data_IF_579908878301
#
_entry.id   IF_579908878301
#
_cell.length_a   1.000
_cell.length_b   1.000
_cell.length_c   1.000
_cell.angle_alpha   90.00
_cell.angle_beta   90.00
_cell.angle_gamma   90.00
#
_symmetry.space_group_name_H-M   'P 1'
#
loop_
_entity.id
_entity.type
_entity.pdbx_description
1 polymer ?
#
# COMPACT_ATOMS: atom_id res chain seq x y z
N UNK A 1 -71.87 14.63 -32.69
CA UNK A 1 -72.68 14.92 -31.22
C UNK A 1 -72.40 13.78 -30.08
N UNK A 2 -72.17 14.52 -29.22
CA UNK A 2 -72.47 15.25 -27.95
C UNK A 2 -72.66 14.43 -26.59
N UNK A 3 -72.39 13.82 -25.72
CA UNK A 3 -71.83 15.18 -24.61
C UNK A 3 -70.51 14.85 -23.72
N UNK A 4 -69.66 15.58 -22.67
CA UNK A 4 -68.62 15.63 -21.96
C UNK A 4 -69.63 15.22 -20.81
N UNK A 5 -68.43 14.98 -19.52
CA UNK A 5 -68.48 15.26 -18.15
C UNK A 5 -68.08 13.94 -17.11
N UNK A 6 -67.56 13.55 -16.11
CA UNK A 6 -66.44 15.32 -15.05
C UNK A 6 -65.63 13.90 -14.48
N UNK A 7 -63.83 14.00 -14.42
CA UNK A 7 -63.78 14.99 -13.82
C UNK A 7 -62.61 14.36 -12.65
N UNK A 8 -61.63 14.11 -11.96
CA UNK A 8 -60.59 13.84 -11.04
C UNK A 8 -59.04 13.62 -11.54
N UNK A 9 -58.41 14.69 -11.78
CA UNK A 9 -57.87 16.08 -10.74
C UNK A 9 -56.78 15.04 -9.87
N UNK A 10 -55.87 15.66 -10.27
CA UNK A 10 -54.39 15.09 -8.87
C UNK A 10 -52.82 16.16 -9.59
N UNK A 11 -52.81 17.14 -9.85
CA UNK A 11 -51.51 17.43 -10.32
C UNK A 11 -50.55 17.86 -8.85
N UNK A 12 -49.41 17.62 -8.70
CA UNK A 12 -48.40 18.26 -8.50
C UNK A 12 -46.91 17.42 -8.37
N UNK A 13 -46.57 17.61 -9.19
CA UNK A 13 -44.78 18.56 -9.11
C UNK A 13 -43.98 18.09 -8.07
N UNK A 14 -42.99 17.44 -8.65
CA UNK A 14 -41.64 17.58 -7.53
C UNK A 14 -40.48 16.72 -8.16
N UNK A 15 -40.27 17.29 -9.52
CA UNK A 15 -39.25 17.33 -10.09
C UNK A 15 -38.02 18.25 -10.01
N UNK A 16 -37.41 17.29 -9.28
CA UNK A 16 -35.73 17.84 -8.79
C UNK A 16 -34.80 17.42 -9.29
N UNK A 17 -34.65 17.71 -11.01
CA UNK A 17 -33.33 17.43 -11.61
C UNK A 17 -32.15 18.55 -11.27
N UNK A 18 -31.45 18.55 -9.90
CA UNK A 18 -30.47 19.25 -10.49
C UNK A 18 -29.03 18.54 -10.07
N UNK A 19 -28.13 18.00 -10.21
CA UNK A 19 -27.23 19.36 -11.14
C UNK A 19 -26.77 18.46 -12.68
N UNK A 20 -26.89 19.65 -13.62
CA UNK A 20 -25.55 19.19 -15.22
C UNK A 20 -24.45 20.01 -14.91
N UNK A 21 -23.85 19.24 -14.49
CA UNK A 21 -22.30 19.69 -14.72
C UNK A 21 -21.57 19.51 -16.08
N UNK A 22 -21.68 20.52 -16.60
CA UNK A 22 -20.82 20.56 -18.22
C UNK A 22 -19.71 20.65 -17.77
N UNK A 23 -18.74 19.64 -18.41
CA UNK A 23 -17.26 20.29 -18.54
C UNK A 23 -16.22 19.02 -18.58
N UNK A 24 -15.72 18.36 -19.82
CA UNK A 24 -14.45 17.22 -19.52
C UNK A 24 -14.76 15.94 -20.18
N UNK A 25 -14.55 16.02 -21.56
CA UNK A 25 -14.02 15.13 -22.52
C UNK A 25 -13.36 13.79 -21.66
N UNK A 26 -13.62 12.94 -21.43
CA UNK A 26 -12.67 11.90 -20.95
C UNK A 26 -13.25 10.06 -20.11
N UNK A 27 -13.45 9.38 -20.57
CA UNK A 27 -13.91 8.19 -20.42
C UNK A 27 -12.71 7.88 -19.27
N UNK A 28 -13.05 7.67 -18.16
CA UNK A 28 -12.92 6.49 -16.78
C UNK A 28 -13.69 6.37 -16.42
N UNK A 29 -14.13 5.00 -16.42
CA UNK A 29 -15.38 3.98 -15.61
C UNK A 29 -15.20 4.40 -14.28
N UNK A 30 -15.11 5.36 -13.23
CA UNK A 30 -14.78 5.27 -11.87
C UNK A 30 -15.76 3.99 -11.06
N UNK A 31 -14.73 3.22 -10.61
CA UNK A 31 -15.13 2.36 -9.41
C UNK A 31 -15.58 2.71 -8.40
N UNK A 32 -15.09 3.92 -8.03
CA UNK A 32 -16.11 4.92 -6.69
C UNK A 32 -17.17 5.44 -7.01
N UNK A 33 -18.01 4.19 -5.81
CA UNK A 33 -19.56 4.25 -5.17
C UNK A 33 -19.72 5.56 -4.71
N UNK A 34 -18.80 6.02 -4.07
CA UNK A 34 -19.09 6.94 -3.29
C UNK A 34 -18.79 8.59 -3.97
N UNK A 35 -18.36 8.43 -5.03
CA UNK A 35 -17.54 9.47 -5.64
C UNK A 35 -16.82 10.36 -4.82
N UNK A 36 -16.33 10.36 -3.42
CA UNK A 36 -15.46 11.17 -2.85
C UNK A 36 -13.65 10.63 -3.40
N UNK A 37 -12.66 11.83 -3.59
CA UNK A 37 -11.92 11.21 -3.98
C UNK A 37 -10.97 11.71 -2.57
N UNK A 38 -9.71 11.20 -2.45
CA UNK A 38 -8.72 11.45 -1.08
C UNK A 38 -8.34 12.79 -1.11
N UNK A 39 -8.27 13.97 -2.22
CA UNK A 39 -8.40 15.21 -2.06
C UNK A 39 -9.74 15.80 -1.51
N UNK A 40 -10.51 14.97 -1.46
CA UNK A 40 -12.02 15.68 -1.09
C UNK A 40 -11.63 15.21 0.36
N UNK A 41 -10.87 14.25 1.18
CA UNK A 41 -11.45 13.70 2.35
C UNK A 41 -10.90 14.81 3.56
N UNK A 42 -11.24 14.92 4.35
CA UNK A 42 -11.27 16.11 5.76
C UNK A 42 -10.90 14.70 6.84
N UNK A 43 -9.71 14.24 7.73
CA UNK A 43 -9.55 13.96 8.61
C UNK A 43 -10.53 13.48 9.82
N UNK A 44 -11.08 12.90 9.82
CA UNK A 44 -11.59 13.57 11.40
C UNK A 44 -12.85 14.31 10.89
N UNK A 45 -13.41 14.99 10.07
CA UNK A 45 -14.90 15.38 9.58
C UNK A 45 -15.63 14.21 8.63
N UNK A 46 -14.98 13.74 7.53
CA UNK A 46 -15.56 13.39 6.22
C UNK A 46 -15.42 11.83 6.95
N UNK A 47 -16.88 11.26 6.34
CA UNK A 47 -17.60 10.34 7.06
C UNK A 47 -16.93 9.64 8.40
N UNK A 48 -16.67 10.67 9.42
CA UNK A 48 -17.14 10.02 10.96
C UNK A 48 -18.31 9.58 11.60
N UNK A 49 -19.48 9.61 10.99
CA UNK A 49 -20.57 8.94 11.29
C UNK A 49 -20.81 7.47 10.44
N UNK A 50 -19.70 7.17 9.34
CA UNK A 50 -19.82 5.49 9.13
C UNK A 50 -19.77 4.88 10.14
N UNK A 51 -20.40 3.58 9.78
CA UNK A 51 -20.42 2.23 10.52
C UNK A 51 -20.05 1.16 9.69
N UNK A 52 -18.55 0.72 10.09
CA UNK A 52 -18.39 -0.14 8.98
C UNK A 52 -17.27 -1.24 9.65
N UNK A 53 -17.38 -2.39 8.92
CA UNK A 53 -16.28 -3.50 9.61
C UNK A 53 -15.45 -3.31 8.18
N UNK A 54 -14.28 -2.78 7.98
CA UNK A 54 -12.98 -3.47 6.73
C UNK A 54 -11.97 -4.27 7.30
N UNK A 55 -11.91 -4.99 6.65
CA UNK A 55 -10.58 -6.06 6.19
C UNK A 55 -9.26 -5.36 5.57
N UNK A 56 -7.98 -5.23 6.13
CA UNK A 56 -6.65 -4.49 6.50
C UNK A 56 -6.20 -5.85 5.71
N UNK A 57 -5.63 -6.03 4.33
CA UNK A 57 -4.79 -7.37 4.14
C UNK A 57 -2.69 -6.89 3.98
N UNK A 58 -1.85 -7.23 4.66
CA UNK A 58 -0.73 -7.27 4.59
C UNK A 58 0.38 -7.78 4.57
N UNK A 59 1.38 -8.03 4.41
CA UNK A 59 2.80 -8.84 4.83
C UNK A 59 3.54 -7.85 5.43
N UNK A 60 2.56 -7.34 6.88
CA UNK A 60 4.38 -6.67 7.69
C UNK A 60 3.47 -7.59 8.89
N UNK A 61 3.72 -9.39 8.78
CA UNK A 61 3.24 -10.42 9.93
C UNK A 61 3.98 -9.67 11.38
N UNK A 62 5.25 -9.03 11.08
CA UNK A 62 6.26 -8.76 12.40
C UNK A 62 5.12 -7.89 13.39
N UNK A 63 4.08 -7.02 12.61
CA UNK A 63 3.61 -5.88 12.92
C UNK A 63 2.32 -5.98 13.69
N UNK A 64 1.83 -7.43 13.48
CA UNK A 64 0.45 -8.32 13.71
C UNK A 64 0.55 -9.01 15.30
N UNK A 65 2.15 -8.70 15.81
CA UNK A 65 2.85 -9.36 17.18
C UNK A 65 2.56 -8.87 18.19
N UNK A 66 2.12 -9.25 19.38
CA UNK A 66 2.63 -8.11 20.50
C UNK A 66 3.05 -7.57 20.78
N UNK A 67 4.20 -9.13 20.56
CA UNK A 67 5.87 -8.80 20.84
C UNK A 67 6.59 -7.84 19.77
N UNK A 68 6.26 -7.35 18.77
CA UNK A 68 6.64 -6.06 17.93
C UNK A 68 7.28 -4.96 18.58
N UNK A 69 8.67 -4.79 18.48
CA UNK A 69 9.45 -3.83 19.17
C UNK A 69 8.85 -2.40 19.38
N UNK A 70 8.26 -1.88 18.23
CA UNK A 70 7.72 -1.41 17.81
C UNK A 70 6.24 -0.78 17.87
N UNK A 71 6.01 0.41 17.17
CA UNK A 71 3.96 0.37 17.04
C UNK A 71 3.76 -0.59 16.42
N UNK A 72 2.66 -1.53 16.67
CA UNK A 72 1.74 -2.57 16.18
C UNK A 72 0.50 -2.12 15.71
N UNK A 73 0.10 -3.10 14.57
CA UNK A 73 -1.17 -3.03 14.20
C UNK A 73 -2.15 -2.39 15.25
N UNK A 74 -2.28 -2.86 16.23
CA UNK A 74 -3.27 -3.01 16.92
C UNK A 74 -3.21 -1.32 17.60
N UNK A 75 -1.81 -0.76 17.67
CA UNK A 75 -1.92 0.18 18.71
C UNK A 75 -2.01 1.57 17.50
N UNK A 76 -1.94 1.11 15.87
CA UNK A 76 -2.40 2.01 15.07
C UNK A 76 -3.91 1.97 14.50
N UNK A 77 -4.18 0.80 15.08
CA UNK A 77 -6.08 0.80 14.55
C UNK A 77 -7.04 1.45 15.65
N UNK A 78 -5.90 1.72 17.01
CA UNK A 78 -6.68 2.63 18.12
C UNK A 78 -6.24 3.68 18.19
N UNK A 79 -5.36 4.25 17.81
CA UNK A 79 -5.17 5.69 17.14
C UNK A 79 -6.03 6.07 15.47
N UNK A 80 -6.71 5.46 15.12
CA UNK A 80 -7.87 5.31 13.48
C UNK A 80 -8.81 5.62 14.30
N UNK A 81 -9.22 4.28 15.56
CA UNK A 81 -10.44 5.07 16.17
C UNK A 81 -11.18 5.46 17.00
N UNK A 82 -10.25 6.48 17.81
CA UNK A 82 -10.41 7.42 18.58
C UNK A 82 -10.63 8.76 17.29
N UNK A 83 -10.44 8.75 16.22
CA UNK A 83 -11.11 9.83 15.14
C UNK A 83 -12.32 9.49 14.55
N UNK A 84 -12.47 8.21 14.32
CA UNK A 84 -13.53 7.07 13.63
C UNK A 84 -13.86 6.14 14.58
N UNK A 85 -14.87 6.35 15.37
CA UNK A 85 -15.04 5.28 16.62
C UNK A 85 -16.02 4.16 15.54
N UNK A 86 -16.53 4.21 15.13
CA UNK A 86 -17.69 3.69 13.83
C UNK A 86 -17.32 2.56 12.91
N UNK A 87 -15.83 2.66 12.67
CA UNK A 87 -14.82 1.91 11.30
C UNK A 87 -14.23 0.84 12.39
N UNK A 88 -14.65 -0.45 12.24
CA UNK A 88 -13.93 -1.49 12.71
C UNK A 88 -12.63 -2.00 11.76
N UNK A 89 -11.13 -2.42 12.07
CA UNK A 89 -10.70 -2.61 10.86
C UNK A 89 -9.55 -3.97 11.47
N UNK A 90 -10.33 -4.96 10.86
CA UNK A 90 -9.29 -6.03 11.09
C UNK A 90 -8.29 -6.56 10.14
N UNK A 91 -7.23 -6.43 10.60
CA UNK A 91 -5.94 -6.58 9.89
C UNK A 91 -5.64 -8.32 9.47
N UNK A 92 -5.31 -8.45 8.73
CA UNK A 92 -4.66 -9.89 8.24
C UNK A 92 -3.58 -9.63 7.61
N UNK A 93 -2.41 -10.75 7.74
CA UNK A 93 -1.11 -10.60 7.20
C UNK A 93 -0.74 -12.09 7.06
N UNK A 94 -0.19 -11.95 6.00
CA UNK A 94 0.28 -13.39 5.49
C UNK A 94 1.93 -13.38 4.81
N UNK A 95 2.81 -14.39 5.22
CA UNK A 95 4.29 -14.50 5.40
C UNK A 95 4.41 -14.52 3.72
N UNK A 96 3.81 -15.12 3.00
CA UNK A 96 3.80 -15.95 1.72
C UNK A 96 3.14 -14.07 0.89
N UNK A 97 2.85 -13.22 1.09
CA UNK A 97 1.90 -11.78 0.76
C UNK A 97 1.88 -11.93 -0.40
N UNK A 98 3.14 -11.92 -1.50
CA UNK A 98 2.53 -11.56 -2.60
C UNK A 98 1.92 -12.07 -3.51
N UNK A 99 1.78 -13.71 -3.24
CA UNK A 99 1.19 -14.98 -3.76
C UNK A 99 -0.12 -14.85 -3.02
N UNK A 100 -0.27 -14.88 -1.87
CA UNK A 100 -1.56 -14.71 -1.45
C UNK A 100 -2.18 -13.15 -1.75
N UNK A 101 -2.04 -12.56 -1.73
CA UNK A 101 -2.72 -11.29 -1.96
C UNK A 101 -3.07 -10.93 -3.64
N UNK A 102 -1.92 -11.71 -4.37
CA UNK A 102 -2.69 -12.05 -5.86
C UNK A 102 -3.88 -13.07 -5.92
N UNK A 103 -3.90 -13.95 -5.52
CA UNK A 103 -4.82 -15.18 -5.56
C UNK A 103 -6.27 -14.62 -5.39
N UNK A 104 -5.87 -13.68 -3.82
CA UNK A 104 -7.09 -13.07 -3.58
C UNK A 104 -7.82 -12.05 -4.58
N UNK A 105 -6.72 -10.89 -5.06
CA UNK A 105 -7.43 -10.21 -6.33
C UNK A 105 -7.94 -11.16 -7.38
N UNK A 106 -7.00 -11.70 -7.52
CA UNK A 106 -8.01 -12.59 -8.75
C UNK A 106 -9.51 -13.40 -8.68
N UNK A 107 -9.48 -13.88 -7.47
CA UNK A 107 -11.06 -14.35 -6.55
C UNK A 107 -11.80 -13.45 -6.85
N UNK A 108 -12.03 -12.21 -6.98
CA UNK A 108 -12.93 -11.24 -7.55
C UNK A 108 -13.70 -11.19 -6.27
N UNK A 109 -13.88 -11.16 -5.37
CA UNK A 109 -14.54 -11.47 -4.60
C UNK A 109 -14.61 -10.02 -3.30
N UNK A 110 -15.20 -9.71 -2.46
CA UNK A 110 -15.64 -9.03 -1.13
C UNK A 110 -14.91 -9.22 0.23
N UNK A 111 -13.87 -10.18 0.14
CA UNK A 111 -12.98 -10.93 1.28
C UNK A 111 -11.96 -10.26 2.14
N UNK A 112 -11.96 -8.67 0.92
CA UNK A 112 -10.87 -7.89 1.52
C UNK A 112 -11.24 -6.54 1.20
N UNK A 113 -11.00 -5.42 2.01
CA UNK A 113 -11.02 -4.23 1.32
C UNK A 113 -9.94 -3.33 1.25
N UNK A 114 -8.53 -3.00 2.00
CA UNK A 114 -7.60 -2.50 1.50
C UNK A 114 -6.82 -3.49 1.74
N UNK A 115 -6.10 -3.39 0.48
CA UNK A 115 -5.17 -4.31 0.40
C UNK A 115 -3.58 -3.31 -0.46
N UNK A 116 -2.01 -4.00 0.34
CA UNK A 116 -1.15 -3.36 -0.25
C UNK A 116 -0.88 -4.35 -1.91
N UNK A 117 -0.50 -3.61 -2.78
CA UNK A 117 -0.79 -3.91 -4.31
C UNK A 117 -0.04 -4.63 -4.89
N UNK A 118 -0.18 -5.96 -4.69
CA UNK A 118 0.63 -7.41 -5.53
C UNK A 118 1.32 -6.98 -6.83
N UNK A 119 2.21 -7.82 -7.53
CA UNK A 119 3.03 -7.40 -8.39
C UNK A 119 1.53 -7.75 -9.67
N UNK A 120 0.95 -6.62 -10.24
CA UNK A 120 -0.24 -6.91 -11.37
C UNK A 120 -0.10 -5.51 -12.30
N UNK A 121 -0.42 -5.48 -13.96
CA UNK A 121 -0.41 -4.81 -14.63
C UNK A 121 -0.90 -3.52 -14.18
N UNK A 122 -0.22 -2.27 -14.62
CA UNK A 122 -1.15 -0.73 -14.35
C UNK A 122 -2.35 -0.98 -15.12
N UNK A 123 -2.68 -1.19 -16.34
CA UNK A 123 -3.48 -1.47 -16.99
C UNK A 123 -4.68 -2.46 -16.56
N UNK A 124 -4.33 -3.00 -15.37
CA UNK A 124 -5.55 -3.67 -14.40
C UNK A 124 -6.03 -2.96 -13.14
N UNK A 125 -5.28 -2.08 -13.23
CA UNK A 125 -5.83 -1.54 -11.63
C UNK A 125 -6.86 -0.94 -11.72
N UNK A 126 -7.92 -0.63 -12.89
CA UNK A 126 -9.39 -0.19 -12.92
C UNK A 126 -10.14 -1.19 -12.41
N UNK A 127 -10.04 -2.73 -13.13
CA UNK A 127 -10.40 -3.82 -12.83
C UNK A 127 -11.03 -4.17 -11.20
N UNK A 128 -9.47 -3.71 -10.24
CA UNK A 128 -9.52 -4.25 -9.44
C UNK A 128 -9.97 -2.97 -7.58
N UNK A 129 -9.25 -2.21 -8.13
CA UNK A 129 -9.14 -1.12 -7.07
C UNK A 129 -9.65 0.31 -7.06
N UNK A 130 -10.12 1.03 -6.55
CA UNK A 130 -10.75 2.37 -6.49
C UNK A 130 -9.73 3.08 -6.51
N UNK A 131 -9.96 3.99 -7.66
CA UNK A 131 -8.84 5.49 -8.15
C UNK A 131 -9.25 6.60 -6.85
N UNK A 132 -7.97 6.53 -6.41
CA UNK A 132 -7.78 7.69 -4.99
C UNK A 132 -8.04 9.11 -5.59
N UNK A 133 -8.26 9.35 -6.91
CA UNK A 133 -8.03 10.95 -7.70
C UNK A 133 -7.11 10.51 -8.89
N UNK A 134 -7.49 11.85 -9.90
CA UNK A 134 -6.97 12.11 -10.67
C UNK A 134 -5.29 12.45 -10.21
N UNK A 135 -4.55 11.91 -11.11
CA UNK A 135 -3.12 11.65 -10.59
C UNK A 135 -2.19 13.39 -9.96
N UNK A 136 -2.51 14.12 -11.20
CA UNK A 136 -2.45 15.47 -11.19
C UNK A 136 -2.68 16.12 -9.84
N UNK A 137 -3.62 16.02 -9.26
CA UNK A 137 -4.46 16.57 -7.67
C UNK A 137 -3.94 15.36 -7.52
N UNK A 138 -3.74 14.46 -7.05
CA UNK A 138 -3.07 13.69 -5.93
C UNK A 138 -1.19 13.98 -5.79
N UNK A 139 -0.73 14.11 -6.66
CA UNK A 139 0.72 14.52 -6.50
C UNK A 139 1.23 16.01 -5.88
N UNK A 140 -0.33 16.76 -5.92
CA UNK A 140 -0.12 17.73 -4.53
C UNK A 140 -0.30 17.62 -3.03
N UNK A 141 -0.97 16.42 -2.84
CA UNK A 141 -1.02 15.95 -1.79
C UNK A 141 -0.06 14.83 -1.10
N UNK A 142 0.26 14.09 -1.83
CA UNK A 142 0.83 13.03 -1.76
C UNK A 142 2.52 13.26 -2.45
N UNK A 143 3.36 12.05 -1.84
CA UNK A 143 4.47 12.20 -2.95
C UNK A 143 4.62 10.41 -3.55
N UNK A 144 5.28 10.53 -4.57
CA UNK A 144 5.24 9.30 -5.89
C UNK A 144 3.24 8.71 -6.08
N UNK A 145 2.17 10.39 -6.61
CA UNK A 145 1.44 9.97 -6.43
C UNK A 145 1.23 9.12 -8.11
N UNK A 146 1.89 8.82 -8.96
CA UNK A 146 2.15 8.71 -10.55
C UNK A 146 3.11 7.09 -9.80
N UNK A 147 3.29 6.47 -8.81
CA UNK A 147 3.98 4.95 -8.81
C UNK A 147 2.89 3.94 -9.16
N UNK A 148 1.62 4.06 -8.38
CA UNK A 148 0.12 3.26 -8.99
C UNK A 148 -0.64 3.88 -9.76
N UNK A 149 -0.18 4.07 -10.67
CA UNK A 149 -1.31 4.75 -11.55
C UNK A 149 -1.56 4.37 -12.95
N UNK A 150 -2.45 4.80 -13.60
CA UNK A 150 -3.03 4.23 -14.83
C UNK A 150 -3.71 4.80 -15.16
N UNK A 151 -3.45 5.38 -16.84
CA UNK A 151 -4.63 6.26 -17.40
C UNK A 151 -5.54 7.64 -16.74
N UNK A 152 -3.98 8.37 -15.99
CA UNK A 152 -4.05 9.94 -15.67
C UNK A 152 -5.28 9.55 -13.92
N UNK A 153 -5.31 8.20 -13.43
CA UNK A 153 -5.79 7.89 -11.99
C UNK A 153 -4.79 7.28 -11.47
N UNK A 154 -4.88 7.66 -10.04
CA UNK A 154 -4.01 7.02 -9.46
C UNK A 154 -5.13 6.15 -8.28
N UNK A 155 -4.45 4.49 -8.39
CA UNK A 155 -5.02 3.41 -7.12
C UNK A 155 -3.81 3.06 -6.28
N UNK A 156 -3.22 3.42 -6.00
CA UNK A 156 -2.47 3.25 -4.96
C UNK A 156 -1.71 4.25 -4.49
N UNK A 157 -1.43 3.89 -3.03
CA UNK A 157 -0.91 5.20 -2.08
C UNK A 157 0.65 4.35 -1.50
N UNK A 158 1.62 4.96 -1.76
CA UNK A 158 3.29 4.12 -0.86
C UNK A 158 3.14 4.47 0.27
N UNK A 159 3.01 3.61 1.19
CA UNK A 159 2.95 3.16 2.62
C UNK A 159 4.11 4.34 3.34
N UNK A 160 5.23 4.17 2.86
CA UNK A 160 6.32 4.66 2.83
C UNK A 160 7.40 5.27 1.66
N UNK A 161 8.56 5.86 1.59
CA UNK A 161 9.37 6.18 1.05
C UNK A 161 10.47 5.54 0.84
N UNK A 162 10.90 4.45 0.36
CA UNK A 162 12.19 3.67 0.00
C UNK A 162 13.45 3.96 -0.71
N UNK A 163 14.48 3.36 -0.27
CA UNK A 163 15.78 3.79 -1.44
C UNK A 163 16.32 2.13 -1.57
N UNK A 164 16.37 2.01 -2.34
CA UNK A 164 17.36 0.58 -2.44
C UNK A 164 18.55 0.78 -2.13
N UNK A 165 19.33 -0.08 -1.42
CA UNK A 165 21.14 0.22 -0.83
C UNK A 165 20.90 -1.45 -0.33
N UNK A 166 22.25 -1.01 0.81
CA UNK A 166 22.82 -2.22 1.14
C UNK A 166 22.90 -2.37 2.51
N UNK A 167 21.89 -3.23 3.29
CA UNK A 167 21.90 -2.86 4.98
C UNK A 167 23.60 -3.56 5.24
N UNK A 168 24.41 -2.92 6.18
CA UNK A 168 25.85 -3.48 7.00
C UNK A 168 25.95 -2.83 8.15
N UNK A 169 27.10 -4.03 8.72
CA UNK A 169 27.04 -4.04 10.19
C UNK A 169 28.59 -3.33 10.35
N UNK A 170 28.59 -1.78 10.55
CA UNK A 170 29.76 -1.05 11.09
C UNK A 170 30.82 -1.50 12.00
N UNK A 171 30.58 -2.05 13.01
CA UNK A 171 31.50 -2.70 13.78
C UNK A 171 32.12 -3.63 12.77
N UNK A 172 31.41 -4.17 11.96
CA UNK A 172 32.28 -5.50 11.29
C UNK A 172 32.54 -5.28 10.46
N UNK A 173 32.58 -3.87 9.68
CA UNK A 173 33.03 -3.33 8.84
C UNK A 173 34.48 -2.53 9.54
N UNK A 174 34.61 -1.95 10.34
CA UNK A 174 35.82 -1.36 11.20
C UNK A 174 36.95 -2.52 11.53
N UNK A 175 36.30 -3.92 12.30
CA UNK A 175 36.78 -4.88 12.85
C UNK A 175 37.72 -5.80 11.34
N UNK A 176 37.41 -5.49 10.24
CA UNK A 176 37.67 -6.14 9.02
C UNK A 176 38.68 -5.09 8.29
N UNK A 177 39.28 -3.99 8.67
CA UNK A 177 39.91 -2.66 8.30
C UNK A 177 39.48 -2.20 6.54
N UNK A 178 38.05 -2.01 6.95
CA UNK A 178 37.58 -1.23 5.87
C UNK A 178 37.13 0.36 6.18
N UNK A 179 37.62 1.34 6.40
CA UNK A 179 37.63 2.52 6.61
C UNK A 179 36.68 3.14 5.85
N UNK A 180 36.67 3.14 4.28
CA UNK A 180 35.97 4.29 3.22
C UNK A 180 34.75 2.78 2.96
N UNK A 181 33.36 3.52 2.87
CA UNK A 181 32.04 2.50 2.44
C UNK A 181 32.84 2.49 0.30
N UNK A 182 32.54 0.93 -0.33
CA UNK A 182 32.52 0.97 -1.60
C UNK A 182 31.94 1.90 -2.15
N UNK A 183 32.26 2.13 -3.24
CA UNK A 183 31.41 3.03 -4.38
C UNK A 183 31.54 2.20 -5.62
N UNK A 184 32.21 1.15 -5.92
CA UNK A 184 32.29 0.03 -7.12
C UNK A 184 32.36 -1.72 -6.77
N UNK A 185 31.32 -1.98 -7.68
CA UNK A 185 31.36 -3.59 -7.26
C UNK A 185 32.91 -4.15 -7.05
N UNK A 186 33.46 -3.70 -7.55
CA UNK A 186 34.98 -4.38 -7.66
C UNK A 186 35.65 -3.92 -5.40
N UNK A 187 35.79 -2.70 -5.19
CA UNK A 187 36.03 -2.39 -3.88
C UNK A 187 34.74 -3.00 -3.00
N UNK A 188 33.54 -3.42 -3.93
CA UNK A 188 32.74 -3.71 -2.18
C UNK A 188 33.23 -5.57 -2.50
N UNK A 189 33.22 -6.35 -3.34
CA UNK A 189 33.93 -7.77 -3.13
C UNK A 189 35.27 -7.09 -2.66
N UNK A 190 36.28 -6.12 -2.43
CA UNK A 190 37.38 -6.27 -1.66
C UNK A 190 37.34 -6.32 0.01
N UNK A 191 36.23 -5.19 -0.03
CA UNK A 191 36.06 -5.23 1.17
C UNK A 191 35.12 -6.59 2.24
N UNK A 192 34.21 -7.63 0.82
CA UNK A 192 33.57 -8.54 1.35
C UNK A 192 35.05 -9.95 1.82
N UNK A 193 36.00 -9.67 1.34
CA UNK A 193 37.08 -10.11 1.29
C UNK A 193 37.85 -10.19 2.42
N UNK A 194 38.15 -9.11 3.03
CA UNK A 194 38.59 -8.20 4.47
C UNK A 194 37.51 -9.10 5.29
N UNK A 195 36.13 -8.58 5.19
CA UNK A 195 35.46 -9.40 5.87
C UNK A 195 35.53 -10.66 6.38
N UNK A 196 35.62 -11.97 4.98
CA UNK A 196 35.64 -13.34 5.61
C UNK A 196 37.14 -13.54 5.71
N UNK A 197 38.15 -12.83 6.15
CA UNK A 197 39.78 -13.16 6.30
C UNK A 197 39.62 -12.32 7.42
N UNK A 198 39.12 -11.76 8.36
CA UNK A 198 39.63 -10.71 9.18
C UNK A 198 38.49 -11.08 10.16
N UNK A 199 37.26 -11.77 10.29
CA UNK A 199 36.16 -11.63 10.99
C UNK A 199 35.86 -13.11 10.78
N UNK A 200 34.41 -13.25 11.90
CA UNK A 200 33.55 -14.25 11.90
C UNK A 200 32.29 -14.30 11.26
N UNK A 201 32.16 -12.67 10.90
CA UNK A 201 30.70 -12.60 9.93
C UNK A 201 30.69 -13.22 8.64
N UNK A 202 29.41 -13.62 8.59
CA UNK A 202 29.15 -14.22 6.92
C UNK A 202 29.42 -12.75 5.53
N UNK A 203 29.83 -12.71 5.59
CA UNK A 203 30.20 -11.29 4.28
C UNK A 203 29.11 -10.78 3.84
N UNK A 204 28.41 -11.54 3.06
CA UNK A 204 26.92 -11.33 2.58
C UNK A 204 26.10 -12.37 2.65
N UNK A 205 24.96 -12.43 3.29
CA UNK A 205 23.69 -12.76 3.44
C UNK A 205 22.82 -12.64 2.99
N UNK A 206 22.61 -13.64 1.71
CA UNK A 206 21.65 -13.61 0.46
C UNK A 206 19.95 -13.62 0.78
N UNK A 207 19.50 -14.36 2.36
CA UNK A 207 18.50 -14.73 2.08
C UNK A 207 17.56 -15.55 1.16
N UNK A 208 18.29 -16.52 0.55
CA UNK A 208 17.91 -17.34 -0.62
C UNK A 208 16.92 -17.93 -0.44
N UNK A 209 16.51 -18.28 0.73
CA UNK A 209 15.08 -19.32 1.24
C UNK A 209 13.59 -17.91 0.72
N UNK A 210 13.94 -16.81 0.58
CA UNK A 210 12.96 -15.64 0.62
C UNK A 210 12.82 -15.37 -0.37
N UNK A 211 11.94 -15.53 -1.64
CA UNK A 211 11.84 -15.12 -2.90
C UNK A 211 11.83 -13.73 -3.15
N UNK A 212 10.91 -12.94 -2.34
CA UNK A 212 10.76 -11.73 -2.22
C UNK A 212 12.36 -11.12 -1.42
N UNK A 213 13.40 -11.45 -1.23
CA UNK A 213 14.32 -10.37 -0.78
C UNK A 213 15.56 -11.00 -2.08
N UNK A 214 15.35 -11.81 -3.31
CA UNK A 214 15.78 -11.75 -4.63
C UNK A 214 14.88 -11.11 -5.72
N UNK A 215 14.37 -10.51 -5.40
CA UNK A 215 13.34 -9.56 -5.97
C UNK A 215 13.88 -8.48 -6.49
N UNK A 216 13.64 -7.45 -8.29
CA UNK A 216 15.18 -6.07 -7.95
C UNK A 216 14.45 -5.30 -7.01
N UNK A 217 15.50 -4.65 -6.66
CA UNK A 217 15.23 -3.01 -5.64
C UNK A 217 14.95 -3.16 -4.30
N UNK A 218 15.29 -4.89 -3.74
CA UNK A 218 14.38 -4.76 -2.19
C UNK A 218 16.57 -5.11 -1.92
N UNK A 219 16.35 -4.27 -0.41
CA UNK A 219 17.84 -4.19 0.27
C UNK A 219 18.37 -5.75 0.34
N UNK A 220 19.49 -5.50 -0.05
CA UNK A 220 20.43 -6.98 0.22
C UNK A 220 21.12 -6.75 1.58
N UNK A 221 21.51 -7.72 2.44
CA UNK A 221 22.07 -7.89 3.83
C UNK A 221 23.47 -7.78 3.59
N UNK A 222 24.80 -6.92 3.34
CA UNK A 222 25.84 -7.37 3.72
C UNK A 222 26.31 -7.19 5.02
N UNK A 223 27.04 -8.42 5.67
CA UNK A 223 27.58 -8.55 7.17
C UNK A 223 26.65 -8.69 7.92
N UNK A 224 25.23 -9.79 8.24
CA UNK A 224 25.08 -10.31 9.14
C UNK A 224 25.27 -11.24 9.87
N UNK A 225 25.36 -11.42 11.44
CA UNK A 225 25.30 -12.60 12.38
C UNK A 225 27.15 -13.18 12.58
N UNK A 226 27.17 -12.90 13.92
CA UNK A 226 28.33 -13.64 13.96
C UNK A 226 27.54 -15.39 14.22
N UNK A 227 28.59 -16.26 13.64
CA UNK A 227 28.09 -17.90 13.54
C UNK A 227 27.61 -18.29 15.15
N UNK A 228 26.27 -17.99 15.45
CA UNK A 228 25.88 -18.99 16.27
C UNK A 228 24.82 -20.00 15.67
N UNK A 229 25.35 -21.10 15.11
CA UNK A 229 24.92 -22.20 15.10
C UNK A 229 25.17 -23.00 16.23
N UNK A 230 23.81 -22.83 17.35
CA UNK A 230 23.78 -24.18 18.10
C UNK A 230 23.56 -25.02 17.18
N UNK A 231 23.92 -26.65 17.02
CA UNK A 231 23.51 -28.07 17.18
C UNK A 231 22.31 -28.42 17.00
#
# INVERSE_FOLDING_TARGET
MNVKKIAAAGIAAACLISVAACGGNGSADSNNKSGVTYPEIKLGETGKDLKAEITFFNGRTDMGLASYPGKNWESYMKDFNEMYPGIKVKVQTDSNYADSALTRLQANNDSWDVMMIPAVDRSEFSNYFVSYGATEDMDKEIKLANEKAYDGQTYGIATDGQTSGVVYNAKVFKDAGVTELPKTPEEFQAALKKIKENTKAIPLYTNFAEAWAMAPGTPTSAATRPATRSS
#
